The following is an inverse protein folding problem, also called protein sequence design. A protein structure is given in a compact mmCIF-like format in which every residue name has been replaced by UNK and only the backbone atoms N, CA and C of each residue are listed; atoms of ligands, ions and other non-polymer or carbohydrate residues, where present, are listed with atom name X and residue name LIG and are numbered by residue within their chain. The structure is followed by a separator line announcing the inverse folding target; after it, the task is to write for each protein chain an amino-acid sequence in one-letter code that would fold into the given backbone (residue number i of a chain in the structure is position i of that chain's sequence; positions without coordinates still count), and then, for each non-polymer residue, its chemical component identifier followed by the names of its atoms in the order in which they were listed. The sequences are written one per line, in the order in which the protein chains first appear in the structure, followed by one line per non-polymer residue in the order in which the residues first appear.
data_IF_013661786790
#
_entry.id   IF_013661786790
#
_cell.length_a   1.000
_cell.length_b   1.000
_cell.length_c   1.000
_cell.angle_alpha   90.00
_cell.angle_beta   90.00
_cell.angle_gamma   90.00
#
_symmetry.space_group_name_H-M   'P 1'
#
loop_
_entity.id
_entity.type
_entity.pdbx_description
1 polymer ?
#
# COMPACT_ATOMS: atom_id res chain seq x y z
N UNK A 1 -20.95 -0.66 48.87
CA UNK A 1 -20.20 -0.05 48.07
C UNK A 1 -18.94 -1.03 47.06
N UNK A 2 -19.03 -1.37 46.34
CA UNK A 2 -18.51 -2.75 45.42
C UNK A 2 -18.29 -1.58 44.38
N UNK A 3 -16.35 -1.65 44.86
CA UNK A 3 -15.29 -0.76 43.83
C UNK A 3 -15.27 -2.15 43.04
N UNK A 4 -15.49 -1.11 41.59
CA UNK A 4 -15.38 -1.87 40.55
C UNK A 4 -13.68 -0.94 39.93
N UNK A 5 -13.36 -1.87 40.47
CA UNK A 5 -11.25 -2.43 39.71
C UNK A 5 -11.92 -2.53 38.45
N UNK A 6 -11.71 -1.37 37.24
CA UNK A 6 -11.45 -1.39 35.79
C UNK A 6 -9.93 -1.17 35.89
N UNK A 7 -9.31 -2.88 35.57
CA UNK A 7 -7.80 -3.24 35.17
C UNK A 7 -7.79 -2.48 33.96
N UNK A 8 -6.95 -1.16 33.82
CA UNK A 8 -6.67 -0.97 32.99
C UNK A 8 -6.05 -1.69 31.91
N UNK A 9 -6.70 -2.07 30.99
CA UNK A 9 -6.13 -3.41 29.63
C UNK A 9 -4.66 -2.49 29.28
N UNK A 10 -3.59 -3.41 29.51
CA UNK A 10 -2.36 -2.80 29.00
C UNK A 10 -2.94 -2.84 27.54
N UNK A 11 -1.95 -2.20 26.71
CA UNK A 11 -1.63 -1.80 25.05
C UNK A 11 -1.18 -3.51 24.53
N UNK A 12 -1.92 -4.06 23.99
CA UNK A 12 -1.43 -5.77 23.38
C UNK A 12 -0.37 -5.37 22.42
N UNK A 13 0.53 -6.45 21.86
CA UNK A 13 1.27 -6.59 20.90
C UNK A 13 0.19 -7.69 19.83
N UNK A 14 0.42 -7.52 18.37
CA UNK A 14 -0.35 -8.13 17.58
C UNK A 14 0.75 -8.73 16.41
N UNK A 15 1.28 -9.75 17.00
CA UNK A 15 2.01 -9.99 15.67
C UNK A 15 1.33 -10.67 14.20
N UNK A 16 2.00 -10.26 12.96
CA UNK A 16 1.51 -10.84 11.85
C UNK A 16 2.85 -11.21 11.14
N UNK A 17 2.72 -12.39 10.70
CA UNK A 17 3.76 -13.04 10.23
C UNK A 17 2.78 -13.75 8.52
N UNK A 18 3.36 -13.36 7.39
CA UNK A 18 2.39 -13.62 6.50
C UNK A 18 3.03 -14.90 5.77
N UNK A 19 3.94 -15.83 6.36
CA UNK A 19 4.62 -17.07 5.89
C UNK A 19 3.93 -18.18 7.29
N UNK A 20 4.54 -17.85 7.92
CA UNK A 20 4.44 -19.09 9.38
C UNK A 20 2.82 -18.71 9.64
N UNK A 21 2.04 -17.10 10.07
CA UNK A 21 0.83 -17.07 10.49
C UNK A 21 -0.33 -17.94 10.11
N UNK A 22 -1.03 -17.87 10.84
CA UNK A 22 -2.82 -18.14 10.64
C UNK A 22 -3.78 -17.15 11.19
N UNK A 23 -4.88 -16.87 10.59
CA UNK A 23 -5.89 -16.32 10.94
C UNK A 23 -6.53 -16.70 12.18
N UNK A 24 -6.68 -17.91 12.36
CA UNK A 24 -6.88 -18.47 13.33
C UNK A 24 -6.54 -18.41 14.81
N UNK A 25 -5.18 -18.11 14.48
CA UNK A 25 -4.75 -17.42 15.83
C UNK A 25 -4.88 -16.06 16.40
N UNK A 26 -4.58 -15.59 18.02
CA UNK A 26 -4.68 -14.93 18.40
C UNK A 26 -4.08 -13.83 18.73
N UNK A 27 -2.90 -13.49 17.74
CA UNK A 27 -1.80 -12.90 17.43
C UNK A 27 -0.98 -12.67 18.56
N UNK A 28 -1.33 -13.24 19.57
CA UNK A 28 -0.74 -12.49 20.86
C UNK A 28 0.85 -13.00 21.28
N UNK A 29 1.27 -13.79 20.47
CA UNK A 29 2.41 -14.84 20.41
C UNK A 29 3.76 -14.25 19.29
N UNK A 30 4.30 -13.91 19.19
CA UNK A 30 5.80 -13.96 17.86
C UNK A 30 5.32 -15.22 17.14
N UNK A 31 6.18 -16.57 17.16
CA UNK A 31 6.18 -17.72 17.39
C UNK A 31 4.72 -18.55 17.37
N UNK A 32 4.54 -19.20 16.41
CA UNK A 32 3.64 -20.48 16.41
C UNK A 32 3.87 -21.42 17.45
N UNK A 33 2.59 -21.23 18.55
CA UNK A 33 2.93 -22.82 19.30
C UNK A 33 1.71 -23.56 19.14
N UNK A 34 0.38 -23.30 18.56
CA UNK A 34 -0.28 -24.22 18.62
C UNK A 34 -1.30 -23.80 17.10
N UNK A 35 -2.54 -24.46 17.52
CA UNK A 35 -3.27 -24.13 16.05
C UNK A 35 -3.80 -22.68 15.88
N UNK A 36 -4.48 -21.98 17.41
CA UNK A 36 -5.19 -21.36 17.99
C UNK A 36 -3.87 -19.88 18.49
N UNK A 37 -2.72 -19.87 19.23
CA UNK A 37 -1.73 -19.74 19.56
C UNK A 37 -0.45 -19.28 18.72
N UNK A 38 -0.43 -18.28 18.22
CA UNK A 38 0.85 -17.45 17.32
C UNK A 38 0.06 -16.63 16.62
N UNK A 39 1.38 -15.81 15.50
CA UNK A 39 1.26 -14.80 14.60
C UNK A 39 -0.39 -14.84 13.64
N UNK A 40 -0.90 -14.26 13.38
CA UNK A 40 -1.72 -13.68 12.18
C UNK A 40 -1.14 -13.46 10.83
N UNK A 41 -1.54 -14.19 10.17
CA UNK A 41 -1.45 -13.98 8.65
C UNK A 41 -1.58 -12.84 8.17
N UNK A 42 -2.77 -12.29 8.28
CA UNK A 42 -2.86 -11.11 7.23
C UNK A 42 -3.28 -9.81 8.20
N UNK A 43 -2.76 -8.96 7.06
CA UNK A 43 -3.21 -7.55 7.95
C UNK A 43 -4.41 -7.02 8.66
N UNK A 44 -5.43 -7.78 7.87
CA UNK A 44 -6.64 -7.72 7.93
C UNK A 44 -7.59 -8.04 9.11
N UNK A 45 -6.89 -9.34 9.29
CA UNK A 45 -7.15 -10.27 10.81
C UNK A 45 -6.20 -9.35 11.96
N UNK A 46 -5.22 -8.79 12.05
CA UNK A 46 -4.25 -8.23 12.80
C UNK A 46 -5.80 -6.89 13.21
N UNK A 47 -5.98 -5.75 11.75
CA UNK A 47 -6.84 -4.73 12.24
C UNK A 47 -7.91 -5.02 13.03
N UNK A 48 -8.85 -6.30 12.62
CA UNK A 48 -10.07 -7.36 13.39
C UNK A 48 -10.09 -7.26 14.27
N UNK A 49 -8.91 -7.82 15.33
CA UNK A 49 -8.02 -7.92 16.31
C UNK A 49 -7.72 -6.98 17.37
N UNK A 50 -7.05 -5.64 16.84
CA UNK A 50 -6.77 -4.80 17.05
C UNK A 50 -8.09 -3.35 18.46
N UNK A 51 -7.35 -3.19 19.34
CA UNK A 51 -8.17 -2.40 19.87
C UNK A 51 -7.35 -1.05 20.01
N UNK A 52 -8.18 -0.16 20.66
CA UNK A 52 -7.55 1.30 21.34
C UNK A 52 -6.02 0.96 21.88
N UNK A 53 -5.02 1.47 21.03
CA UNK A 53 -3.53 1.65 21.84
C UNK A 53 -2.82 0.30 21.49
N UNK A 54 -3.43 -0.37 20.96
CA UNK A 54 -2.63 -1.75 20.57
C UNK A 54 -1.26 -1.40 19.45
N UNK A 55 -0.72 -2.73 19.55
CA UNK A 55 0.13 -2.51 18.62
C UNK A 55 0.37 -3.21 17.85
N UNK A 56 0.44 -3.51 16.18
CA UNK A 56 0.58 -4.44 15.06
C UNK A 56 1.52 -4.24 15.10
N UNK A 57 2.47 -5.47 14.50
CA UNK A 57 4.27 -5.62 14.15
C UNK A 57 4.13 -6.93 13.56
N UNK A 58 4.90 -6.47 12.38
CA UNK A 58 4.66 -6.87 10.80
C UNK A 58 6.04 -7.86 10.94
N UNK A 59 6.43 -9.08 11.13
CA UNK A 59 7.64 -9.67 10.62
C UNK A 59 7.73 -9.63 9.64
N UNK A 60 9.72 -9.21 9.42
CA UNK A 60 10.12 -8.99 8.59
C UNK A 60 10.20 -10.25 7.54
N UNK A 61 9.64 -11.25 6.86
CA UNK A 61 10.09 -12.42 6.51
C UNK A 61 10.34 -12.34 5.05
N UNK A 62 11.29 -11.45 4.72
CA UNK A 62 11.91 -10.44 3.29
C UNK A 62 10.51 -10.77 2.12
N UNK A 63 9.56 -11.24 2.81
CA UNK A 63 8.21 -11.65 1.34
C UNK A 63 7.43 -10.43 1.87
N UNK A 64 7.06 -9.78 0.63
CA UNK A 64 5.90 -8.87 0.71
C UNK A 64 4.18 -9.28 1.46
N UNK A 65 3.85 -8.31 2.22
CA UNK A 65 2.61 -8.02 2.81
C UNK A 65 1.77 -8.17 1.56
N UNK A 66 0.66 -9.04 1.24
CA UNK A 66 0.12 -8.83 -0.05
C UNK A 66 -1.51 -8.34 1.27
N UNK A 67 -2.44 -7.82 0.40
CA UNK A 67 -3.52 -6.59 1.63
C UNK A 67 -2.84 -5.23 1.75
N UNK A 68 -4.03 -4.74 1.94
CA UNK A 68 -4.35 -3.29 2.94
C UNK A 68 -4.15 -3.11 4.26
N UNK A 69 -3.90 -2.46 4.46
CA UNK A 69 -3.66 -2.08 6.18
C UNK A 69 -5.13 -0.87 6.59
N UNK A 70 -6.06 -1.26 7.28
CA UNK A 70 -7.17 -0.15 6.97
C UNK A 70 -7.81 0.33 8.69
N UNK A 71 -7.01 1.81 9.18
CA UNK A 71 -7.34 2.16 10.13
C UNK A 71 -8.39 3.29 10.65
N UNK A 72 -9.52 2.86 10.82
CA UNK A 72 -10.54 3.38 10.93
C UNK A 72 -10.91 4.09 12.56
N UNK A 73 -11.20 5.43 12.90
CA UNK A 73 -11.86 5.35 13.90
C UNK A 73 -11.33 5.23 15.12
N UNK A 74 -12.16 5.32 16.35
CA UNK A 74 -11.61 5.36 17.53
C UNK A 74 -10.91 4.18 17.81
N UNK A 75 -11.26 3.50 16.80
CA UNK A 75 -10.85 1.68 17.90
C UNK A 75 -9.63 1.35 16.75
N UNK A 76 -9.18 2.01 16.44
CA UNK A 76 -7.50 2.02 15.37
C UNK A 76 -7.00 3.29 15.86
N UNK A 77 -7.33 3.88 17.01
CA UNK A 77 -6.53 5.62 17.94
C UNK A 77 -5.88 5.01 19.31
N UNK A 78 -5.24 5.80 19.74
CA UNK A 78 -4.63 6.26 21.19
C UNK A 78 -4.77 6.84 21.47
N UNK A 79 -3.89 7.60 22.47
CA UNK A 79 -3.91 8.49 23.25
C UNK A 79 -2.82 9.05 23.43
N UNK A 80 -2.25 10.33 23.83
CA UNK A 80 -1.06 11.00 23.35
C UNK A 80 0.13 10.54 24.59
N UNK A 81 -0.30 9.72 25.61
CA UNK A 81 1.09 8.53 26.32
C UNK A 81 0.63 7.16 26.00
N UNK A 82 0.11 6.58 25.17
CA UNK A 82 -0.09 5.54 24.71
C UNK A 82 -0.64 5.38 23.45
N UNK A 83 -0.22 6.14 22.17
CA UNK A 83 -0.75 5.54 20.99
C UNK A 83 -0.60 4.52 20.29
N UNK A 84 -1.64 4.45 19.35
CA UNK A 84 -1.69 2.89 18.49
C UNK A 84 -0.25 2.91 17.57
N UNK A 85 0.06 1.88 17.31
CA UNK A 85 1.09 1.29 16.54
C UNK A 85 1.02 0.21 15.42
N UNK A 86 1.99 0.78 14.29
CA UNK A 86 2.41 -0.09 13.65
C UNK A 86 4.06 -0.14 13.27
N UNK A 87 4.45 -1.72 14.42
CA UNK A 87 5.66 -1.40 13.66
C UNK A 87 5.62 -2.77 12.30
N UNK A 88 6.80 -1.89 11.26
CA UNK A 88 6.78 -2.32 9.91
C UNK A 88 7.66 -3.43 10.16
N UNK A 89 9.08 -3.10 10.84
CA UNK A 89 10.14 -4.34 11.20
C UNK A 89 10.80 -4.12 10.13
N UNK A 90 11.23 -2.80 8.46
CA UNK A 90 11.48 -3.35 7.85
C UNK A 90 10.65 -3.76 6.56
N UNK A 91 9.55 -4.47 7.01
CA UNK A 91 8.53 -5.16 6.02
C UNK A 91 8.37 -3.97 4.82
N UNK A 92 7.45 -4.99 3.73
CA UNK A 92 7.17 -3.99 2.78
C UNK A 92 5.42 -4.91 2.94
N UNK A 93 4.59 -4.11 2.09
CA UNK A 93 3.10 -3.60 1.85
C UNK A 93 3.34 -3.50 0.50
N UNK A 94 2.71 -4.41 -0.76
CA UNK A 94 2.67 -4.47 -1.82
C UNK A 94 1.13 -4.35 -2.11
N UNK A 95 0.73 -4.31 -3.30
CA UNK A 95 -0.59 -4.14 -4.05
C UNK A 95 -0.05 -4.72 -5.39
N UNK A 96 1.15 -5.60 -5.87
CA UNK A 96 1.04 -6.72 -6.47
C UNK A 96 0.44 -7.31 -6.99
N UNK A 97 -0.30 -7.51 -8.26
CA UNK A 97 -1.22 -8.42 -8.14
C UNK A 97 -0.53 -9.41 -9.46
N UNK A 98 0.00 -10.31 -9.70
CA UNK A 98 0.32 -11.06 -11.01
C UNK A 98 -0.30 -11.58 -11.25
N UNK A 99 -0.77 -11.56 -12.45
CA UNK A 99 -1.34 -11.30 -13.80
C UNK A 99 -1.13 -13.00 -14.66
N UNK A 100 -2.08 -14.05 -14.57
CA UNK A 100 -1.89 -14.71 -15.41
C UNK A 100 -1.79 -14.77 -16.92
N UNK A 101 -0.85 -15.77 -17.55
CA UNK A 101 -0.72 -15.81 -19.08
C UNK A 101 -2.05 -15.74 -19.75
N UNK A 102 -3.20 -16.37 -19.36
CA UNK A 102 -4.21 -16.45 -19.87
C UNK A 102 -5.16 -15.37 -19.86
N UNK A 103 -4.81 -14.44 -19.23
CA UNK A 103 -5.32 -13.08 -19.30
C UNK A 103 -4.83 -12.38 -19.97
N UNK A 104 -4.22 -12.51 -21.03
CA UNK A 104 -3.43 -12.04 -21.88
C UNK A 104 -3.96 -11.96 -23.50
N UNK A 105 -4.29 -11.26 -24.08
CA UNK A 105 -4.28 -11.53 -26.10
C UNK A 105 -3.67 -10.82 -26.39
N UNK A 106 -3.38 -11.83 -27.83
CA UNK A 106 -2.36 -10.96 -28.51
C UNK A 106 -3.22 -10.19 -30.03
N UNK A 107 -3.15 -9.21 -29.81
CA UNK A 107 -3.41 -8.10 -30.83
C UNK A 107 -2.97 -7.29 -31.73
N UNK A 108 -2.59 -7.28 -32.96
CA UNK A 108 -1.37 -6.56 -33.89
C UNK A 108 -0.08 -6.67 -33.59
N UNK A 109 0.22 -7.90 -33.06
CA UNK A 109 1.66 -8.02 -32.66
C UNK A 109 1.94 -7.51 -31.08
N UNK A 110 0.72 -6.74 -30.42
CA UNK A 110 0.97 -6.46 -28.93
C UNK A 110 0.19 -7.45 -27.69
N UNK A 111 0.59 -7.17 -26.85
CA UNK A 111 -0.03 -7.85 -25.89
C UNK A 111 -1.01 -6.95 -24.91
N UNK A 112 -2.31 -7.74 -24.72
CA UNK A 112 -3.46 -6.26 -24.20
C UNK A 112 -3.80 -7.52 -23.23
N UNK A 113 -3.82 -7.06 -22.43
CA UNK A 113 -4.50 -6.56 -20.64
C UNK A 113 -5.97 -6.03 -20.46
N UNK A 114 -7.04 -6.53 -20.13
CA UNK A 114 -8.28 -5.53 -19.55
C UNK A 114 -7.95 -5.55 -18.11
N UNK A 115 -7.55 -4.73 -17.76
CA UNK A 115 -8.09 -4.61 -16.06
C UNK A 115 -9.27 -4.45 -15.37
N UNK A 116 -9.67 -4.65 -14.48
CA UNK A 116 -11.16 -5.14 -13.95
C UNK A 116 -11.26 -3.49 -13.34
N UNK A 117 -10.39 -3.06 -12.74
CA UNK A 117 -10.76 -1.08 -11.89
C UNK A 117 -9.65 -0.89 -13.49
N UNK A 118 -10.21 0.45 -13.82
CA UNK A 118 -9.35 1.63 -14.34
C UNK A 118 -9.00 2.86 -13.74
N UNK A 119 -7.79 3.32 -14.83
CA UNK A 119 -7.08 4.14 -14.15
C UNK A 119 -6.36 4.01 -12.97
N UNK A 120 -5.39 4.94 -13.49
CA UNK A 120 -3.60 4.72 -12.72
C UNK A 120 -3.26 3.11 -12.59
N UNK A 121 -2.58 3.44 -13.67
CA UNK A 121 -2.54 2.19 -14.35
C UNK A 121 -0.81 1.80 -13.52
N UNK A 122 -0.10 0.54 -13.37
CA UNK A 122 1.07 0.33 -13.43
C UNK A 122 1.70 -0.93 -13.90
N UNK A 123 2.26 -1.47 -15.41
CA UNK A 123 2.70 -2.70 -15.29
C UNK A 123 3.71 -3.08 -14.74
N UNK A 124 4.47 -3.98 -14.06
CA UNK A 124 5.28 -4.80 -13.53
C UNK A 124 5.70 -6.04 -13.87
N UNK A 125 7.07 -6.36 -13.82
CA UNK A 125 7.98 -7.08 -14.38
C UNK A 125 9.05 -7.39 -13.51
N UNK A 126 9.21 -8.78 -12.69
CA UNK A 126 9.92 -9.09 -11.74
C UNK A 126 9.88 -8.25 -10.65
N UNK A 127 8.67 -7.64 -10.37
CA UNK A 127 8.48 -6.91 -9.16
C UNK A 127 8.93 -5.36 -9.30
N UNK A 128 9.08 -5.02 -10.64
CA UNK A 128 10.07 -3.73 -10.86
C UNK A 128 8.80 -3.20 -11.91
N UNK A 129 8.35 -1.82 -12.02
CA UNK A 129 7.30 -0.83 -12.75
C UNK A 129 8.44 -1.17 -14.45
N UNK A 130 7.77 -1.40 -15.43
CA UNK A 130 7.98 -1.07 -16.64
C UNK A 130 7.83 0.08 -17.56
N UNK A 131 8.91 0.43 -18.10
CA UNK A 131 8.44 1.76 -19.16
C UNK A 131 6.79 1.98 -19.59
N UNK A 132 6.32 3.16 -19.34
CA UNK A 132 5.07 3.52 -19.87
C UNK A 132 5.67 4.41 -21.13
N UNK A 133 5.29 4.22 -21.94
CA UNK A 133 5.20 5.29 -23.44
C UNK A 133 3.81 5.86 -23.52
N UNK A 134 3.67 6.94 -22.97
CA UNK A 134 2.46 8.12 -23.34
C UNK A 134 1.75 8.01 -24.60
N UNK A 135 0.29 7.77 -24.68
CA UNK A 135 -0.42 7.55 -25.71
C UNK A 135 -1.73 8.65 -25.70
N UNK A 136 -1.92 8.93 -26.76
CA UNK A 136 -2.89 9.79 -26.36
C UNK A 136 -3.93 9.60 -26.83
N UNK A 137 -5.07 9.86 -25.71
CA UNK A 137 -6.30 9.38 -25.46
C UNK A 137 -7.15 9.36 -26.56
N UNK A 138 -6.90 10.46 -27.38
CA UNK A 138 -7.90 10.86 -28.54
C UNK A 138 -6.99 9.37 -29.95
N UNK A 139 -6.09 9.69 -29.44
CA UNK A 139 -5.65 8.87 -30.90
C UNK A 139 -5.87 7.25 -31.17
N UNK A 140 -5.44 6.59 -32.90
CA UNK A 140 -5.74 5.46 -32.63
C UNK A 140 -5.52 4.21 -31.96
N UNK A 141 -5.89 2.61 -32.12
CA UNK A 141 -5.49 2.19 -31.58
C UNK A 141 -4.07 1.92 -31.34
N UNK A 142 -3.55 1.13 -30.18
CA UNK A 142 -1.50 1.33 -30.13
C UNK A 142 -1.79 0.01 -30.90
N UNK A 143 -0.49 0.12 -32.01
CA UNK A 143 -0.05 -0.40 -32.89
C UNK A 143 1.32 -1.20 -33.00
N UNK A 144 1.87 -1.95 -33.36
CA UNK A 144 3.04 -2.56 -32.77
C UNK A 144 4.12 -1.63 -32.78
N UNK A 145 4.52 -0.78 -34.35
CA UNK A 145 5.14 0.45 -34.25
C UNK A 145 5.09 1.28 -33.41
N UNK A 146 3.72 1.43 -33.19
CA UNK A 146 3.50 2.99 -32.16
C UNK A 146 4.26 2.62 -30.40
N UNK A 147 5.05 1.58 -29.82
CA UNK A 147 5.45 1.01 -29.29
C UNK A 147 7.14 0.71 -29.30
N UNK A 148 7.77 1.01 -27.82
CA UNK A 148 9.32 0.33 -27.96
C UNK A 148 8.87 -0.70 -27.61
N UNK A 149 10.12 -1.71 -27.92
CA UNK A 149 9.98 -3.34 -27.24
C UNK A 149 10.26 -2.80 -25.49
N UNK A 150 9.50 -4.01 -24.67
CA UNK A 150 9.57 -3.34 -23.22
C UNK A 150 9.08 -3.10 -22.91
N UNK A 151 8.29 -1.74 -23.42
CA UNK A 151 7.06 -0.57 -22.97
C UNK A 151 5.48 -1.18 -23.18
N UNK A 152 4.89 -0.75 -22.45
CA UNK A 152 3.32 -0.33 -22.52
C UNK A 152 2.59 1.14 -22.25
N UNK A 153 1.21 0.83 -23.20
CA UNK A 153 0.51 2.26 -22.93
C UNK A 153 -0.48 1.70 -22.67
N UNK A 154 -1.79 2.36 -22.49
CA UNK A 154 -2.87 2.65 -22.35
C UNK A 154 -4.03 3.11 -23.20
N UNK A 155 -5.16 2.60 -23.80
CA UNK A 155 -6.05 2.81 -24.97
C UNK A 155 -7.43 2.17 -24.23
N UNK A 156 -8.09 3.18 -24.15
CA UNK A 156 -9.61 2.81 -23.75
C UNK A 156 -9.57 2.05 -23.08
N UNK A 157 -8.95 2.37 -21.50
CA UNK A 157 -8.61 1.31 -20.19
C UNK A 157 -8.19 -0.07 -20.31
N UNK A 158 -7.34 -0.17 -21.58
CA UNK A 158 -6.78 -1.49 -21.52
C UNK A 158 -5.42 -1.08 -21.16
N UNK A 159 -4.87 -2.46 -21.25
CA UNK A 159 -2.74 -2.18 -21.47
C UNK A 159 -2.03 -3.07 -22.29
N UNK A 160 -2.22 -2.13 -23.10
CA UNK A 160 -0.74 -2.62 -24.56
C UNK A 160 0.45 -2.71 -24.15
N UNK A 161 1.17 -3.83 -24.54
CA UNK A 161 2.11 -4.43 -23.52
C UNK A 161 3.09 -4.76 -24.99
N UNK A 162 4.19 -4.19 -25.46
CA UNK A 162 5.20 -4.54 -26.38
C UNK A 162 6.36 -5.62 -25.89
N UNK A 163 6.44 -7.17 -26.10
CA UNK A 163 7.38 -7.42 -26.19
C UNK A 163 7.91 -8.81 -26.82
N UNK A 164 9.20 -9.07 -26.88
CA UNK A 164 10.03 -9.54 -27.87
C UNK A 164 9.34 -11.42 -27.13
N UNK A 165 9.48 -11.40 -26.11
CA UNK A 165 9.07 -13.11 -25.80
C UNK A 165 7.45 -13.01 -25.26
N UNK A 166 7.47 -14.30 -25.49
CA UNK A 166 6.36 -14.75 -25.38
C UNK A 166 5.86 -15.11 -23.62
N UNK A 167 4.67 -14.32 -23.79
CA UNK A 167 4.14 -14.13 -22.30
C UNK A 167 3.36 -15.54 -22.10
N UNK A 168 2.49 -15.97 -22.91
CA UNK A 168 2.05 -17.08 -23.44
C UNK A 168 2.75 -18.49 -22.52
N UNK A 169 3.72 -18.52 -22.53
CA UNK A 169 4.97 -19.65 -22.31
C UNK A 169 4.76 -19.48 -20.36
N UNK A 170 4.42 -18.47 -20.16
CA UNK A 170 3.87 -18.26 -18.55
C UNK A 170 5.32 -17.92 -17.91
N UNK A 171 6.18 -17.68 -18.63
CA UNK A 171 7.71 -17.29 -18.03
C UNK A 171 8.17 -15.97 -17.44
N UNK A 172 6.97 -15.15 -17.87
CA UNK A 172 7.48 -14.03 -17.51
C UNK A 172 6.22 -13.56 -16.09
N UNK A 173 7.03 -13.10 -14.96
CA UNK A 173 6.44 -13.02 -14.32
C UNK A 173 5.74 -11.44 -14.02
N UNK A 174 4.60 -10.88 -14.70
CA UNK A 174 3.82 -9.82 -14.79
C UNK A 174 2.94 -9.83 -14.05
N UNK A 175 3.24 -8.23 -13.47
CA UNK A 175 2.29 -8.01 -12.24
C UNK A 175 1.42 -6.25 -12.20
N UNK A 176 0.31 -6.32 -12.23
CA UNK A 176 -0.09 -5.16 -11.85
C UNK A 176 -0.46 -4.24 -10.72
N UNK A 177 0.04 -3.22 -10.37
CA UNK A 177 -1.01 -2.68 -8.97
C UNK A 177 -2.19 -3.22 -8.59
N UNK A 178 -2.37 -3.53 -7.84
CA UNK A 178 -4.08 -3.62 -7.42
C UNK A 178 -4.20 -2.79 -6.41
N UNK A 179 -5.36 -3.22 -5.70
CA UNK A 179 -6.03 -2.32 -4.65
C UNK A 179 -6.44 -1.03 -5.11
N UNK A 180 -6.33 -0.31 -3.95
CA UNK A 180 -6.81 1.29 -4.04
C UNK A 180 -5.78 2.16 -3.34
N UNK A 181 -5.20 1.69 -2.20
CA UNK A 181 -4.28 2.36 -1.35
C UNK A 181 -3.72 1.22 -0.41
N UNK A 182 -2.41 1.42 -0.15
CA UNK A 182 -1.61 0.23 0.49
C UNK A 182 -1.88 1.03 2.27
N UNK A 183 -1.95 1.57 2.70
CA UNK A 183 -2.53 1.75 4.21
C UNK A 183 -3.26 3.24 3.72
N UNK A 184 -4.57 3.27 4.57
CA UNK A 184 -5.89 3.92 4.75
C UNK A 184 -6.10 4.15 6.27
N UNK A 185 -5.89 5.61 6.41
CA UNK A 185 -6.26 6.12 7.58
C UNK A 185 -7.50 7.21 7.43
N UNK A 186 -8.67 6.72 8.16
CA UNK A 186 -10.16 7.84 8.54
C UNK A 186 -9.86 7.88 9.90
N UNK A 187 -10.27 9.18 10.12
CA UNK A 187 -10.49 9.50 11.45
C UNK A 187 -9.85 8.49 12.60
N UNK A 188 -8.68 8.92 12.55
CA UNK A 188 -7.55 8.00 13.69
C UNK A 188 -6.73 9.25 14.54
N UNK A 189 -6.47 8.56 15.90
CA UNK A 189 -5.57 9.75 16.89
C UNK A 189 -4.25 9.16 17.21
N UNK A 190 -3.89 9.84 17.53
CA UNK A 190 -2.36 8.91 18.34
C UNK A 190 -1.86 8.06 17.44
N UNK A 191 -1.28 7.91 16.06
CA UNK A 191 -0.89 6.81 15.17
C UNK A 191 0.28 7.03 14.93
N UNK A 192 0.95 5.90 15.18
CA UNK A 192 2.14 5.59 14.40
C UNK A 192 2.31 4.57 13.68
N UNK A 193 3.34 4.92 12.84
CA UNK A 193 3.25 3.77 12.01
C UNK A 193 4.94 3.74 11.14
N UNK A 194 5.57 2.74 11.78
CA UNK A 194 6.92 2.75 11.44
C UNK A 194 7.58 1.92 11.07
N UNK A 195 9.37 2.04 10.27
CA UNK A 195 10.02 1.32 9.81
C UNK A 195 9.14 0.03 8.71
N UNK A 196 8.85 1.11 7.50
CA UNK A 196 7.61 0.05 6.79
C UNK A 196 7.80 0.70 5.01
N UNK A 197 7.86 0.10 4.09
CA UNK A 197 7.80 -0.02 2.64
C UNK A 197 6.71 0.11 2.47
N UNK A 198 5.80 0.72 1.15
CA UNK A 198 4.48 0.83 0.74
C UNK A 198 4.55 1.17 -0.44
N UNK A 199 4.41 -0.06 -1.51
CA UNK A 199 4.43 0.29 -3.11
C UNK A 199 3.78 -0.84 -3.49
N UNK A 200 3.96 -0.65 -4.93
CA UNK A 200 2.54 -1.24 -6.37
C UNK A 200 0.86 -0.98 -5.76
N UNK A 201 0.50 0.25 -5.40
CA UNK A 201 -0.47 0.14 -5.47
C UNK A 201 -1.38 0.78 -6.78
N UNK A 202 -2.14 0.57 -7.16
CA UNK A 202 -3.01 1.34 -8.04
C UNK A 202 -3.88 2.84 -7.55
N UNK A 203 -3.86 3.28 -6.53
CA UNK A 203 -3.93 5.04 -5.90
C UNK A 203 -2.46 5.16 -5.59
N UNK A 204 -2.31 4.96 -3.67
CA UNK A 204 -1.75 5.38 -2.95
C UNK A 204 -1.05 4.48 -1.77
N UNK A 205 0.41 4.43 -2.34
CA UNK A 205 1.02 4.22 -0.63
C UNK A 205 0.20 3.85 0.70
N UNK A 206 -0.27 5.81 0.58
CA UNK A 206 -0.78 5.77 2.39
C UNK A 206 -1.64 6.81 1.76
N UNK A 207 -3.24 6.36 2.51
CA UNK A 207 -4.08 7.82 2.37
C UNK A 207 -4.34 8.29 3.73
N UNK A 208 -5.24 9.63 4.07
CA UNK A 208 -5.34 9.99 5.05
C UNK A 208 -6.93 11.12 4.42
N UNK A 209 -7.25 10.69 3.91
CA UNK A 209 -8.79 10.85 3.04
C UNK A 209 -9.69 11.97 4.71
N UNK A 210 -9.41 11.95 5.72
CA UNK A 210 -10.14 12.95 6.33
C UNK A 210 -10.20 12.81 7.89
N UNK A 211 -9.92 13.32 9.10
CA UNK A 211 -10.20 13.58 10.14
C UNK A 211 -8.86 12.92 10.73
N UNK A 212 -7.68 12.84 10.73
CA UNK A 212 -6.61 12.04 10.97
C UNK A 212 -5.89 13.85 11.65
N UNK A 213 -5.51 12.98 13.28
CA UNK A 213 -4.64 14.16 14.34
C UNK A 213 -4.31 13.09 14.89
N UNK A 214 -2.49 13.70 15.07
CA UNK A 214 -1.66 13.59 16.13
C UNK A 214 -1.15 11.79 15.19
N UNK A 215 -1.38 11.77 14.10
CA UNK A 215 -0.24 10.55 13.46
C UNK A 215 1.13 10.87 12.81
N UNK A 216 1.61 9.75 13.24
CA UNK A 216 3.94 10.21 12.96
C UNK A 216 4.01 8.90 12.20
N UNK A 217 4.24 9.23 10.64
CA UNK A 217 4.95 8.49 9.78
C UNK A 217 6.28 8.40 9.89
N UNK A 218 7.05 7.17 10.71
CA UNK A 218 8.49 7.72 11.29
C UNK A 218 9.55 6.23 10.07
N UNK A 219 10.45 6.81 9.71
CA UNK A 219 10.98 5.90 8.18
C UNK A 219 10.31 4.83 7.57
N UNK A 220 9.40 5.82 6.45
CA UNK A 220 8.24 5.29 6.05
C UNK A 220 8.58 5.63 4.61
N UNK A 221 8.87 4.45 3.70
CA UNK A 221 8.98 4.45 2.24
C UNK A 221 8.07 4.13 1.36
N UNK A 222 6.89 5.11 0.52
CA UNK A 222 6.05 5.17 -0.09
C UNK A 222 6.99 5.45 -1.90
N UNK A 223 6.62 4.26 -1.99
CA UNK A 223 7.57 3.79 -3.86
C UNK A 223 6.36 3.52 -4.67
N UNK A 224 7.11 3.66 -6.39
CA UNK A 224 6.70 3.10 -7.55
C UNK A 224 5.01 2.42 -7.25
N UNK A 225 3.95 3.89 -6.63
CA UNK A 225 2.55 3.91 -6.67
C UNK A 225 2.15 4.63 -8.10
N UNK A 226 0.74 4.01 -8.86
CA UNK A 226 0.49 4.59 -9.88
C UNK A 226 -0.50 5.95 -9.74
N UNK A 227 -0.71 6.40 -8.50
CA UNK A 227 -0.78 7.72 -8.35
C UNK A 227 -0.26 8.61 -7.03
N UNK A 228 0.02 8.37 -5.82
CA UNK A 228 0.79 8.83 -4.97
C UNK A 228 1.56 8.21 -4.03
N UNK A 229 2.68 8.90 -3.23
CA UNK A 229 3.14 7.93 -2.29
C UNK A 229 2.65 8.44 -1.05
N UNK A 230 2.30 9.56 -0.48
CA UNK A 230 0.96 10.19 0.31
C UNK A 230 -0.08 11.34 0.13
N UNK A 231 -0.97 10.83 0.41
CA UNK A 231 -1.91 11.83 -0.02
C UNK A 231 -2.70 12.51 1.69
N UNK A 232 -2.50 13.50 1.62
CA UNK A 232 -3.30 14.02 2.83
C UNK A 232 -4.60 14.93 2.53
N UNK A 233 -6.04 14.73 3.06
CA UNK A 233 -6.81 15.74 2.10
C UNK A 233 -8.04 15.68 3.40
N UNK A 234 -9.10 16.35 3.04
CA UNK A 234 -9.98 16.72 4.50
C UNK A 234 -9.50 17.39 5.12
N UNK A 235 -9.36 17.17 6.69
CA UNK A 235 -8.67 17.59 7.80
C UNK A 235 -7.47 16.87 8.15
N UNK A 236 -7.32 15.97 7.39
CA UNK A 236 -6.22 15.46 8.46
C UNK A 236 -4.55 15.87 8.46
N UNK A 237 -4.18 16.13 9.47
CA UNK A 237 -2.70 16.37 9.55
C UNK A 237 -1.78 14.63 9.86
N UNK A 238 -0.71 15.23 9.29
CA UNK A 238 0.13 13.71 9.19
C UNK A 238 1.46 14.81 9.34
N UNK A 239 2.57 13.89 10.67
CA UNK A 239 3.64 14.70 10.64
C UNK A 239 4.50 13.11 10.28
N UNK A 240 5.14 14.14 9.26
CA UNK A 240 6.58 12.43 8.51
C UNK A 240 7.95 13.00 8.69
N UNK A 241 8.37 11.81 9.42
CA UNK A 241 10.14 11.59 9.96
C UNK A 241 10.65 10.67 9.35
N UNK A 242 11.53 11.27 8.45
CA UNK A 242 12.65 10.51 7.61
C UNK A 242 11.64 9.64 6.83
N UNK A 243 10.97 10.32 5.85
CA UNK A 243 10.35 9.62 4.94
C UNK A 243 10.65 10.06 3.64
N UNK A 244 10.70 8.98 2.60
CA UNK A 244 10.98 8.52 1.24
C UNK A 244 9.69 8.44 0.47
N UNK A 245 9.24 9.25 -0.38
CA UNK A 245 8.22 9.34 -1.49
C UNK A 245 8.54 9.25 -3.17
N UNK A 246 9.12 8.04 -3.41
CA UNK A 246 9.61 8.03 -4.26
C UNK A 246 9.53 7.00 -5.82
N UNK A 247 9.58 7.54 -7.00
CA UNK A 247 9.13 7.17 -8.36
C UNK A 247 7.74 6.57 -8.34
N UNK A 248 7.05 7.00 -7.24
CA UNK A 248 5.53 7.08 -7.69
C UNK A 248 5.02 7.86 -9.08
N UNK A 249 4.03 7.76 -9.44
CA UNK A 249 4.00 8.08 -11.08
C UNK A 249 3.40 9.71 -11.21
N UNK A 250 2.36 9.81 -10.26
CA UNK A 250 1.72 11.19 -10.08
C UNK A 250 2.35 11.88 -9.39
N UNK A 251 2.94 11.65 -8.11
CA UNK A 251 3.06 12.78 -6.90
C UNK A 251 3.74 11.64 -5.74
N UNK A 252 4.76 12.32 -5.48
CA UNK A 252 5.42 12.42 -4.30
C UNK A 252 4.63 11.94 -3.00
N UNK A 253 3.88 13.33 -2.91
CA UNK A 253 3.13 14.25 -1.60
C UNK A 253 2.33 14.76 -2.38
N UNK A 254 0.94 14.21 -1.86
CA UNK A 254 -0.13 14.83 -2.17
C UNK A 254 -0.89 15.56 -1.22
N UNK A 255 -1.11 17.09 -1.42
CA UNK A 255 -2.27 17.48 -0.35
C UNK A 255 -3.43 18.21 -1.18
N UNK A 256 -4.49 17.36 -0.64
CA UNK A 256 -5.80 18.09 -0.68
C UNK A 256 -6.69 18.78 -0.20
N UNK A 257 -7.77 19.72 -0.05
CA UNK A 257 -8.65 20.29 0.44
C UNK A 257 -7.65 21.18 1.94
N UNK A 258 -8.28 20.85 2.66
CA UNK A 258 -7.45 21.49 3.93
C UNK A 258 -6.17 20.43 4.89
N UNK A 259 -5.77 19.47 4.30
CA UNK A 259 -4.61 18.46 4.67
C UNK A 259 -3.42 19.18 5.03
N UNK A 260 -2.62 18.86 6.07
CA UNK A 260 -1.24 19.15 6.78
C UNK A 260 -0.48 18.10 6.74
N UNK A 261 0.43 18.58 5.77
CA UNK A 261 2.01 17.75 6.25
C UNK A 261 2.97 18.90 6.78
N UNK A 262 3.19 18.32 8.18
CA UNK A 262 4.56 18.74 8.84
C UNK A 262 6.04 17.56 8.16
N UNK A 263 6.74 17.61 7.87
CA UNK A 263 7.90 17.01 7.45
C UNK A 263 9.32 17.45 7.47
N UNK A 264 9.94 16.41 8.56
CA UNK A 264 10.81 16.52 9.02
C UNK A 264 11.72 15.68 8.47
N UNK A 265 13.22 15.66 7.83
CA UNK A 265 13.73 15.14 6.80
C UNK A 265 13.22 13.92 5.85
N UNK A 266 12.20 14.83 4.51
CA UNK A 266 11.82 13.82 3.23
C UNK A 266 12.69 13.85 2.64
N UNK A 267 12.59 12.90 1.67
CA UNK A 267 12.75 12.85 0.98
C UNK A 267 11.84 12.69 -0.68
N UNK A 268 11.42 13.29 -1.63
CA UNK A 268 10.91 12.99 -2.84
C UNK A 268 11.17 12.82 -4.11
N UNK A 269 10.82 12.12 -4.95
CA UNK A 269 11.45 12.00 -6.76
C UNK A 269 10.51 13.23 -7.28
N UNK A 270 9.95 14.16 -6.73
CA UNK A 270 8.86 15.01 -7.54
C UNK A 270 8.36 16.33 -6.00
N UNK A 271 8.44 17.19 -6.64
CA UNK A 271 8.07 18.07 -5.23
C UNK A 271 6.64 17.57 -4.56
N UNK A 272 6.48 18.46 -3.45
CA UNK A 272 5.12 18.15 -3.08
C UNK A 272 4.12 18.93 -3.82
N UNK A 273 3.00 18.17 -3.90
CA UNK A 273 1.39 18.91 -4.54
C UNK A 273 0.16 19.06 -3.98
N UNK A 274 -0.04 20.60 -4.17
CA UNK A 274 -1.19 21.13 -3.25
C UNK A 274 -1.83 21.01 -4.20
N UNK A 275 -3.36 20.34 -4.27
CA UNK A 275 -4.53 20.36 -4.72
C UNK A 275 -6.09 21.29 -3.91
N UNK A 276 -6.40 22.30 -4.66
CA UNK A 276 -7.88 22.66 -3.87
C UNK A 276 -8.64 21.42 -3.81
#
# INVERSE_FOLDING_TARGET
MTSLTTTAAQARVIYVDNLRGRDVCDGLVEDPIDRISGPVRTLSRAVALARPSDTIHLINTGHPYQGDLRLFGQRHSGIATLPFRVIGNGAVISGARPVPAASWRSVGGLWQLAPRRKGHYLLLRDGKPLPRHDHDRDAAEPVLESLPDGHWTVWRGKIYYRTSELIDSGVADLAIAGGDCGITLYAVRHVRIENLVVQHWRLDGISAPGRCRDVVLHNVTCRQNARAGLVISGTSQIRGEKIELNDNRGHSLLIEDFGLADIVNGKFSKPPTLAP
#
